data_IF_636160234483
#
_entry.id   IF_636160234483
#
_cell.length_a   1.000
_cell.length_b   1.000
_cell.length_c   1.000
_cell.angle_alpha   90.00
_cell.angle_beta   90.00
_cell.angle_gamma   90.00
#
_symmetry.space_group_name_H-M   'P 1'
#
loop_
_entity.id
_entity.type
_entity.pdbx_description
1 polymer ?
#
# COMPACT_ATOMS: atom_id res chain seq x y z
N UNK A 1 -4.51 6.43 14.63
CA UNK A 1 -5.34 5.93 15.02
C UNK A 1 -5.02 4.06 15.04
N UNK A 2 -5.39 3.76 16.07
CA UNK A 2 -5.01 2.00 15.84
C UNK A 2 -5.71 1.15 14.89
N UNK A 3 -5.56 0.74 13.95
CA UNK A 3 -6.23 -0.12 12.67
C UNK A 3 -6.24 -1.50 13.52
N UNK A 4 -7.59 -1.95 13.27
CA UNK A 4 -6.99 -3.84 13.63
C UNK A 4 -7.96 -4.69 13.12
N UNK A 5 -7.19 -5.91 12.83
CA UNK A 5 -7.88 -6.81 11.97
C UNK A 5 -7.94 -8.24 12.94
N UNK A 6 -8.68 -8.85 12.92
CA UNK A 6 -8.88 -10.04 13.56
C UNK A 6 -8.99 -11.36 12.63
N UNK A 7 -8.32 -12.48 13.35
CA UNK A 7 -8.28 -13.69 12.31
C UNK A 7 -9.64 -14.29 12.58
N UNK A 8 -10.71 -14.10 13.79
CA UNK A 8 -12.02 -14.71 14.11
C UNK A 8 -12.42 -13.48 14.78
N UNK A 9 -13.10 -12.78 14.27
CA UNK A 9 -14.09 -12.07 15.33
C UNK A 9 -15.43 -13.04 16.32
N UNK A 10 -15.08 -12.31 17.58
CA UNK A 10 -15.84 -12.93 18.68
C UNK A 10 -16.44 -11.89 18.69
N UNK A 11 -16.87 -10.86 18.54
CA UNK A 11 -17.73 -9.59 19.39
C UNK A 11 -17.34 -8.26 18.75
N UNK A 12 -18.16 -7.12 18.78
CA UNK A 12 -17.80 -6.30 17.81
C UNK A 12 -15.66 -5.47 18.41
N UNK A 13 -15.59 -5.77 19.44
CA UNK A 13 -14.17 -5.22 19.74
C UNK A 13 -13.38 -6.63 20.30
N UNK A 14 -13.29 -7.73 20.27
CA UNK A 14 -12.92 -9.07 20.30
C UNK A 14 -12.78 -10.24 19.72
N UNK A 15 -11.54 -10.51 19.97
CA UNK A 15 -11.07 -11.62 18.94
C UNK A 15 -10.06 -12.55 18.89
N UNK A 16 -9.63 -13.64 18.42
CA UNK A 16 -8.17 -14.17 18.41
C UNK A 16 -7.45 -13.58 16.78
N UNK A 17 -6.53 -14.05 16.92
CA UNK A 17 -5.58 -13.78 16.08
C UNK A 17 -5.03 -12.06 15.91
N UNK A 18 -5.74 -11.47 16.62
CA UNK A 18 -5.20 -9.68 16.53
C UNK A 18 -4.09 -9.61 15.88
N UNK A 19 -4.05 -8.23 14.43
CA UNK A 19 -3.39 -7.60 13.97
C UNK A 19 -3.39 -6.03 14.41
N UNK A 20 -2.42 -5.53 14.36
CA UNK A 20 -2.53 -4.15 14.49
C UNK A 20 -1.57 -3.28 13.75
N UNK A 21 -1.84 -2.18 13.24
CA UNK A 21 -1.35 -1.00 12.64
C UNK A 21 -1.98 0.14 12.96
N UNK A 22 -1.09 1.45 12.31
CA UNK A 22 -1.51 2.57 12.87
C UNK A 22 -1.41 3.70 11.94
N UNK A 23 -2.96 4.04 11.76
CA UNK A 23 -3.11 5.19 10.55
C UNK A 23 -3.77 6.29 11.15
N UNK A 24 -2.35 7.36 10.70
CA UNK A 24 -2.19 8.57 10.60
C UNK A 24 -3.65 9.29 9.94
N UNK A 25 -4.31 10.13 10.87
CA UNK A 25 -5.35 10.84 10.21
C UNK A 25 -4.82 12.07 10.02
N UNK A 26 -4.07 12.56 11.67
CA UNK A 26 -3.58 14.17 11.19
C UNK A 26 -2.35 14.15 11.99
N UNK A 27 -1.41 15.30 11.62
CA UNK A 27 -0.18 15.95 12.41
C UNK A 27 -0.34 16.08 14.05
N UNK A 28 -1.51 16.94 14.08
CA UNK A 28 -1.47 17.79 14.68
C UNK A 28 -3.67 17.72 15.35
N UNK A 29 -3.58 17.92 16.43
CA UNK A 29 -5.40 18.11 17.24
C UNK A 29 -5.75 19.33 16.69
N UNK A 30 -6.03 19.97 15.33
CA UNK A 30 -6.53 21.12 14.59
C UNK A 30 -7.67 21.58 13.77
N UNK A 31 -8.43 22.06 13.28
CA UNK A 31 -9.39 21.87 12.35
C UNK A 31 -8.76 22.44 10.90
N UNK A 32 -7.52 22.41 10.87
CA UNK A 32 -7.16 22.60 9.80
C UNK A 32 -7.46 21.45 8.64
N UNK A 33 -8.13 21.70 7.52
CA UNK A 33 -8.23 20.49 6.41
C UNK A 33 -7.29 19.92 6.14
N UNK A 34 -7.19 18.51 5.76
CA UNK A 34 -6.16 17.49 5.23
C UNK A 34 -7.12 16.37 4.37
N UNK A 35 -6.67 16.25 3.31
CA UNK A 35 -6.62 15.93 1.58
C UNK A 35 -6.94 14.33 1.74
N UNK A 36 -7.83 13.68 1.79
CA UNK A 36 -7.48 11.94 1.68
C UNK A 36 -8.30 11.89 0.55
N UNK A 37 -7.89 10.18 0.39
CA UNK A 37 -8.59 9.47 -0.96
C UNK A 37 -8.88 8.52 -0.42
N UNK A 38 -10.47 7.89 -0.41
CA UNK A 38 -10.89 6.83 -0.66
C UNK A 38 -10.92 6.01 -2.05
N UNK A 39 -10.91 5.15 -1.95
CA UNK A 39 -10.76 3.96 -3.35
C UNK A 39 -11.15 2.62 -2.85
N UNK A 40 -11.91 1.88 -3.49
CA UNK A 40 -12.73 0.51 -3.07
C UNK A 40 -13.29 0.15 -3.97
N UNK A 41 -13.52 -1.79 -3.59
CA UNK A 41 -14.55 -2.51 -4.62
C UNK A 41 -14.85 -3.15 -2.94
N UNK A 42 -16.01 -3.76 -3.86
CA UNK A 42 -17.03 -4.74 -3.12
C UNK A 42 -15.98 -5.27 -2.07
N UNK A 43 -14.90 -5.56 -1.49
CA UNK A 43 -14.23 -6.80 -1.04
C UNK A 43 -13.01 -5.84 0.00
N UNK A 44 -12.40 -4.47 -0.48
CA UNK A 44 -11.55 -3.74 0.33
C UNK A 44 -11.67 -2.26 -0.28
N UNK A 45 -11.18 -1.64 0.53
CA UNK A 45 -10.47 -0.20 0.53
C UNK A 45 -9.19 0.34 0.48
N UNK A 46 -8.77 1.26 -0.40
CA UNK A 46 -7.32 1.90 0.49
C UNK A 46 -8.03 3.23 0.74
N UNK A 47 -7.43 3.99 1.86
CA UNK A 47 -7.31 5.07 2.76
C UNK A 47 -6.22 5.67 2.40
N UNK A 48 -5.85 6.94 1.67
CA UNK A 48 -5.01 7.89 1.46
C UNK A 48 -5.10 8.77 2.12
N UNK A 49 -3.95 9.18 3.21
CA UNK A 49 -4.24 10.41 3.90
C UNK A 49 -3.38 11.44 4.02
N UNK A 50 -3.42 12.87 3.38
CA UNK A 50 -2.38 14.03 3.65
C UNK A 50 -2.42 14.22 5.17
N UNK A 51 -1.62 13.49 6.13
CA UNK A 51 -2.17 13.79 7.55
C UNK A 51 -1.19 14.68 7.81
N UNK A 52 0.11 15.65 7.17
CA UNK A 52 0.65 15.91 7.87
C UNK A 52 0.72 17.83 7.05
N UNK A 53 0.89 18.99 7.78
CA UNK A 53 0.60 19.98 7.62
C UNK A 53 2.47 20.54 7.44
N UNK A 54 3.28 20.65 7.84
CA UNK A 54 4.85 20.22 7.16
C UNK A 54 5.36 19.49 6.22
N UNK A 55 4.29 18.83 5.72
CA UNK A 55 4.79 17.65 4.50
C UNK A 55 3.14 17.72 3.75
N UNK A 56 2.95 18.95 2.96
CA UNK A 56 1.49 18.74 1.85
C UNK A 56 1.95 17.44 0.96
N UNK A 57 0.93 16.88 0.04
CA UNK A 57 0.94 16.03 -1.03
C UNK A 57 1.60 14.81 -0.65
N UNK A 58 1.78 14.48 0.70
CA UNK A 58 2.19 13.37 0.90
C UNK A 58 1.34 12.11 1.71
N UNK A 59 0.83 11.85 0.96
CA UNK A 59 -0.74 10.81 1.23
C UNK A 59 0.20 9.58 1.58
N UNK A 60 -0.46 9.26 3.48
CA UNK A 60 -0.11 7.70 3.65
C UNK A 60 -1.27 6.77 2.69
N UNK A 61 -0.98 5.80 2.75
CA UNK A 61 -1.98 4.62 2.40
C UNK A 61 -1.97 3.84 2.87
N UNK A 62 -3.00 3.25 3.39
CA UNK A 62 -3.70 2.35 4.31
C UNK A 62 -4.91 1.36 3.79
N UNK A 63 -4.86 0.21 3.82
CA UNK A 63 -5.36 -0.89 3.21
C UNK A 63 -6.06 -1.64 4.28
N UNK A 64 -7.39 -2.01 4.02
CA UNK A 64 -8.17 -3.23 4.93
C UNK A 64 -9.06 -4.21 4.20
N UNK A 65 -9.15 -5.50 3.48
CA UNK A 65 -10.27 -6.20 2.91
C UNK A 65 -9.45 -7.42 2.41
N UNK A 66 -9.75 -8.27 1.52
CA UNK A 66 -9.50 -9.38 0.68
C UNK A 66 -8.82 -9.12 -0.25
N UNK A 67 -7.45 -10.08 -0.38
CA UNK A 67 -6.60 -9.64 -1.37
C UNK A 67 -7.10 -11.30 -2.45
N UNK A 68 -6.48 -10.95 -4.24
CA UNK A 68 -6.38 -12.22 -4.41
C UNK A 68 -5.24 -13.15 -4.79
N UNK A 69 -5.40 -14.14 -3.64
CA UNK A 69 -4.73 -15.27 -3.20
C UNK A 69 -4.25 -16.09 -4.01
N UNK A 70 -3.32 -16.81 -4.50
CA UNK A 70 -2.75 -17.40 -5.71
C UNK A 70 -2.70 -18.85 -4.83
N UNK A 71 -3.24 -18.89 -3.84
CA UNK A 71 -3.64 -20.55 -2.69
C UNK A 71 -4.90 -20.94 -3.12
N UNK A 72 -5.08 -21.84 -3.76
CA UNK A 72 -5.75 -22.26 -4.16
C UNK A 72 -6.79 -22.77 -2.76
N UNK A 73 -7.87 -22.35 -2.55
CA UNK A 73 -8.61 -22.91 -1.13
C UNK A 73 -8.10 -21.66 -0.44
N UNK A 74 -8.12 -20.30 -0.33
CA UNK A 74 -7.47 -19.46 0.52
C UNK A 74 -8.70 -18.61 1.39
N UNK A 75 -8.08 -19.77 3.00
CA UNK A 75 -9.38 -19.67 3.84
C UNK A 75 -9.07 -17.76 4.69
N UNK A 76 -7.95 -17.47 4.26
CA UNK A 76 -7.58 -16.36 5.00
C UNK A 76 -6.87 -14.93 3.91
N UNK A 77 -7.61 -14.96 3.50
CA UNK A 77 -7.38 -13.22 2.11
C UNK A 77 -7.07 -12.18 2.73
N UNK A 78 -7.69 -11.85 3.78
CA UNK A 78 -7.69 -10.53 4.70
C UNK A 78 -6.70 -10.06 4.73
N UNK A 79 -5.86 -8.75 4.66
CA UNK A 79 -4.61 -8.23 5.02
C UNK A 79 -5.23 -6.79 5.65
N UNK A 80 -3.90 -6.34 6.38
CA UNK A 80 -4.50 -5.07 6.46
C UNK A 80 -2.70 -4.24 6.81
N UNK A 81 -3.16 -3.41 6.29
CA UNK A 81 -1.65 -3.11 6.04
C UNK A 81 -1.65 -0.88 6.05
N UNK A 82 -0.97 -0.64 6.74
CA UNK A 82 -0.75 0.88 7.53
C UNK A 82 0.66 0.66 8.44
N UNK A 83 1.22 1.93 9.34
CA UNK A 83 2.21 1.67 9.77
C UNK A 83 2.44 1.06 10.71
N UNK A 84 3.75 0.39 11.05
CA UNK A 84 4.37 -0.60 11.67
C UNK A 84 4.55 -0.47 13.10
N UNK A 85 5.26 0.87 13.60
CA UNK A 85 5.54 1.64 14.70
C UNK A 85 4.80 2.24 15.44
N UNK A 86 4.52 2.24 16.50
CA UNK A 86 3.47 2.64 17.37
C UNK A 86 4.12 3.59 18.16
N UNK A 87 4.97 3.57 18.45
CA UNK A 87 5.88 4.25 19.40
C UNK A 87 6.18 5.57 18.24
N UNK A 88 6.61 5.96 16.80
CA UNK A 88 6.95 6.55 16.53
C UNK A 88 6.33 8.08 16.67
N UNK A 89 7.62 9.20 16.25
CA UNK A 89 7.25 10.72 16.16
C UNK A 89 6.22 10.74 15.12
N UNK A 90 5.32 11.13 15.36
CA UNK A 90 3.56 11.90 14.80
C UNK A 90 4.09 12.62 14.07
N UNK A 91 4.99 13.53 14.15
CA UNK A 91 5.23 15.06 13.52
C UNK A 91 5.83 14.52 11.86
N UNK A 92 6.34 13.60 11.34
CA UNK A 92 7.46 13.49 10.26
C UNK A 92 7.28 12.02 9.71
N UNK A 93 7.33 12.19 7.95
CA UNK A 93 7.56 10.89 7.75
C UNK A 93 8.68 10.21 8.25
N UNK A 94 8.61 8.99 8.50
CA UNK A 94 9.46 8.25 8.97
C UNK A 94 10.07 6.71 8.36
N UNK A 95 10.95 6.51 8.44
CA UNK A 95 11.94 4.99 7.95
C UNK A 95 10.34 4.01 8.31
N UNK A 96 10.41 2.63 7.19
CA UNK A 96 9.65 1.84 7.31
C UNK A 96 8.01 1.80 7.17
N UNK A 97 7.67 3.22 6.87
CA UNK A 97 6.19 3.75 6.19
C UNK A 97 6.09 2.54 4.71
N UNK A 98 4.39 1.97 4.82
CA UNK A 98 4.12 0.69 3.97
C UNK A 98 4.91 1.24 2.40
N UNK A 99 4.55 2.38 1.92
CA UNK A 99 5.11 3.04 1.15
C UNK A 99 6.84 3.20 0.54
N UNK A 100 7.54 2.83 2.13
CA UNK A 100 9.52 3.47 2.04
C UNK A 100 10.00 2.88 1.23
N UNK A 101 9.44 1.00 1.08
CA UNK A 101 10.35 0.07 0.78
C UNK A 101 9.39 -0.76 -0.19
N UNK A 102 9.60 -0.35 -1.35
CA UNK A 102 9.11 -1.48 -3.02
C UNK A 102 10.51 -2.60 -2.15
N UNK A 103 10.01 -3.78 -1.82
CA UNK A 103 11.20 -4.55 -1.48
C UNK A 103 11.32 -5.50 -3.18
N UNK A 104 12.77 -5.78 -3.04
CA UNK A 104 13.37 -6.83 -4.17
C UNK A 104 12.41 -7.70 -3.83
N UNK A 105 11.75 -8.95 -4.32
CA UNK A 105 11.17 -9.97 -4.93
C UNK A 105 11.96 -11.43 -4.25
N UNK A 106 11.81 -11.93 -2.96
CA UNK A 106 12.56 -12.71 -2.04
C UNK A 106 13.42 -12.26 -1.12
N UNK A 107 13.44 -11.05 -1.02
CA UNK A 107 14.20 -10.36 0.17
C UNK A 107 13.64 -10.73 1.68
N UNK A 108 14.07 -10.92 2.46
CA UNK A 108 13.39 -11.21 4.02
C UNK A 108 12.56 -9.87 4.44
N UNK A 109 11.36 -10.43 4.78
CA UNK A 109 10.26 -9.44 5.45
C UNK A 109 10.60 -9.28 6.80
N UNK A 110 10.59 -7.72 7.48
CA UNK A 110 10.80 -7.41 8.45
C UNK A 110 9.27 -6.73 9.14
N UNK A 111 9.94 -5.92 10.22
CA UNK A 111 8.25 -5.43 10.72
C UNK A 111 7.60 -3.93 9.65
N UNK A 112 6.94 -4.38 8.83
CA UNK A 112 6.47 -3.32 7.83
C UNK A 112 4.91 -2.87 7.94
N UNK A 113 3.83 -3.26 9.04
CA UNK A 113 2.75 -2.79 9.48
C UNK A 113 1.48 -3.54 8.96
N UNK A 114 2.22 -4.28 7.64
CA UNK A 114 1.22 -5.06 6.61
C UNK A 114 1.07 -6.25 7.48
N UNK A 115 0.28 -6.76 7.58
CA UNK A 115 -0.42 -8.23 7.82
C UNK A 115 -1.72 -9.08 7.02
N UNK A 116 -1.17 -10.29 7.58
CA UNK A 116 -1.78 -11.42 6.63
C UNK A 116 -2.69 -11.58 7.69
N UNK A 117 -3.73 -12.49 7.97
CA UNK A 117 -4.36 -13.18 8.64
C UNK A 117 -3.59 -14.66 8.75
N UNK A 118 -2.97 -15.31 8.04
CA UNK A 118 -2.31 -16.23 8.08
C UNK A 118 -1.71 -16.47 7.42
N UNK A 119 -0.41 -17.58 7.42
CA UNK A 119 0.47 -17.84 6.23
C UNK A 119 0.08 -18.65 5.10
N UNK A 120 0.77 -18.93 3.89
CA UNK A 120 0.19 -19.98 2.89
C UNK A 120 -0.18 -21.25 3.46
N UNK A 121 0.29 -21.47 4.49
CA UNK A 121 0.27 -22.77 5.22
C UNK A 121 -1.23 -22.68 5.87
N UNK A 122 -1.85 -21.88 6.32
CA UNK A 122 -2.71 -21.87 6.70
C UNK A 122 -2.56 -22.26 7.82
N UNK A 123 -1.38 -22.70 8.70
CA UNK A 123 -1.52 -22.43 10.29
C UNK A 123 -0.44 -21.66 10.89
N UNK A 124 -0.73 -21.53 11.69
CA UNK A 124 -0.74 -21.14 12.89
C UNK A 124 -1.32 -19.57 13.48
N UNK A 125 -0.58 -18.43 13.04
CA UNK A 125 -1.46 -17.38 13.32
C UNK A 125 -1.07 -15.93 12.04
N UNK A 126 -1.34 -14.68 12.54
CA UNK A 126 -0.88 -13.81 11.69
C UNK A 126 0.60 -13.62 11.53
N UNK A 127 0.65 -13.17 9.99
CA UNK A 127 2.09 -13.28 9.46
C UNK A 127 2.39 -11.50 9.47
N UNK A 128 3.62 -11.49 9.49
CA UNK A 128 4.13 -10.00 8.50
C UNK A 128 4.18 -10.32 7.01
N UNK A 129 3.95 -9.42 6.54
CA UNK A 129 4.05 -9.25 4.71
C UNK A 129 4.78 -7.86 4.07
N UNK A 130 5.15 -7.94 2.79
CA UNK A 130 5.76 -6.60 2.10
C UNK A 130 5.45 -6.72 0.72
N UNK A 131 5.42 -5.24 0.55
CA UNK A 131 4.76 -5.10 -0.93
C UNK A 131 6.11 -5.50 -2.12
N UNK A 132 6.20 -6.35 -3.07
CA UNK A 132 7.86 -6.13 -3.94
C UNK A 132 6.85 -6.13 -5.22
N UNK A 133 7.83 -5.25 -5.73
CA UNK A 133 7.52 -5.31 -7.52
C UNK A 133 8.67 -4.79 -8.16
N UNK A 134 9.07 -4.70 -9.45
CA UNK A 134 10.37 -5.67 -10.48
C UNK A 134 11.40 -4.83 -10.85
N UNK A 135 11.26 -3.36 -9.91
CA UNK A 135 12.07 -2.04 -9.78
C UNK A 135 12.04 -1.59 -8.90
N UNK A 136 12.53 -3.03 -7.80
CA UNK A 136 13.26 -2.43 -6.61
C UNK A 136 15.03 -2.74 -6.47
N UNK A 137 15.59 -1.94 -6.87
CA UNK A 137 16.42 -1.56 -6.94
C UNK A 137 16.73 -0.83 -5.52
N UNK A 138 17.80 -1.99 -4.84
CA UNK A 138 18.17 -2.05 -3.17
C UNK A 138 18.00 -0.75 -2.68
N UNK A 139 17.19 -0.32 -2.13
CA UNK A 139 17.80 1.27 -1.46
C UNK A 139 16.13 2.53 -2.64
N UNK A 140 16.12 2.39 -3.44
CA UNK A 140 14.91 3.15 -3.90
C UNK A 140 14.00 3.80 -2.68
N UNK A 141 13.83 5.46 -2.27
CA UNK A 141 13.20 5.85 -0.95
C UNK A 141 11.35 6.28 -1.28
N UNK A 142 10.91 5.05 -1.76
CA UNK A 142 9.42 5.08 -2.10
C UNK A 142 8.68 4.74 -3.31
N UNK A 143 7.32 3.95 -3.38
CA UNK A 143 6.81 3.78 -4.37
C UNK A 143 7.50 4.94 -5.94
N UNK A 144 7.61 4.72 -6.86
CA UNK A 144 7.82 5.31 -8.03
C UNK A 144 8.97 6.22 -8.21
N UNK A 145 9.32 6.45 -6.86
CA UNK A 145 10.71 7.05 -7.11
C UNK A 145 12.12 5.90 -7.78
N UNK A 146 12.13 6.04 -9.19
CA UNK A 146 13.25 5.55 -10.14
C UNK A 146 13.69 6.91 -10.68
N UNK A 147 14.66 6.25 -11.65
CA UNK A 147 15.26 7.05 -12.45
C UNK A 147 14.13 7.49 -13.62
N UNK A 148 12.92 6.67 -14.19
CA UNK A 148 12.51 7.11 -15.34
C UNK A 148 11.85 8.51 -15.03
N UNK A 149 12.28 9.63 -15.88
CA UNK A 149 11.61 10.44 -16.00
C UNK A 149 9.90 10.77 -16.93
N UNK A 150 8.65 11.09 -16.15
CA UNK A 150 7.99 11.47 -16.76
C UNK A 150 7.67 13.09 -17.50
N UNK A 151 7.29 12.95 -18.42
CA UNK A 151 6.66 11.55 -19.51
C UNK A 151 8.09 10.80 -19.61
N UNK A 152 7.98 9.52 -20.13
CA UNK A 152 8.52 8.79 -20.55
C UNK A 152 9.18 9.44 -22.01
N UNK A 153 10.34 9.60 -22.28
CA UNK A 153 11.33 10.12 -23.52
C UNK A 153 10.65 9.37 -25.09
N UNK A 154 10.36 7.89 -24.85
CA UNK A 154 9.94 7.36 -25.65
C UNK A 154 8.65 7.23 -26.67
N UNK A 155 7.65 7.59 -25.47
CA UNK A 155 6.55 7.38 -26.29
C UNK A 155 5.43 8.79 -25.50
N UNK A 156 6.12 9.18 -24.54
CA UNK A 156 5.29 10.47 -24.04
C UNK A 156 4.47 9.85 -22.60
N UNK A 157 4.37 8.78 -23.01
CA UNK A 157 4.06 7.76 -21.69
C UNK A 157 3.88 8.03 -20.22
N UNK A 158 3.05 7.30 -19.39
CA UNK A 158 3.09 6.47 -18.36
C UNK A 158 3.65 4.95 -18.03
N UNK A 159 4.04 4.62 -17.11
CA UNK A 159 4.27 3.42 -16.80
C UNK A 159 4.12 3.02 -15.18
N UNK A 160 3.32 2.10 -15.20
CA UNK A 160 3.06 1.29 -13.96
C UNK A 160 3.48 0.02 -13.72
N UNK A 161 3.94 -0.43 -12.51
CA UNK A 161 3.96 -1.98 -12.54
C UNK A 161 2.89 -2.45 -11.13
N UNK A 162 2.37 -3.91 -11.34
CA UNK A 162 1.59 -4.39 -9.84
C UNK A 162 2.70 -4.61 -8.80
N UNK A 163 1.74 -4.57 -8.01
CA UNK A 163 2.70 -5.04 -6.72
C UNK A 163 2.38 -6.13 -6.15
N UNK A 164 3.09 -7.02 -5.78
CA UNK A 164 3.00 -8.33 -4.95
C UNK A 164 2.85 -8.44 -3.66
N UNK A 165 2.22 -9.56 -2.78
CA UNK A 165 2.20 -9.61 -1.34
C UNK A 165 3.33 -10.83 -1.56
N UNK A 166 4.62 -10.72 -0.22
CA UNK A 166 5.17 -11.57 -0.49
C UNK A 166 5.12 -11.61 0.99
N UNK A 167 5.37 -12.93 1.55
CA UNK A 167 5.38 -13.56 3.17
C UNK A 167 6.44 -13.45 3.75
N UNK A 168 6.48 -13.43 5.14
CA UNK A 168 7.70 -13.30 6.03
C UNK A 168 7.96 -14.92 6.01
N UNK A 169 7.49 -16.05 5.95
CA UNK A 169 7.99 -17.36 6.25
C UNK A 169 8.36 -18.04 4.94
N UNK A 170 9.58 -17.92 4.95
CA UNK A 170 10.26 -18.35 3.65
C UNK A 170 9.65 -17.78 2.37
N UNK A 171 10.23 -16.70 2.15
CA UNK A 171 10.21 -15.44 1.22
C UNK A 171 8.86 -16.27 0.02
N UNK A 172 7.72 -16.32 -0.12
CA UNK A 172 6.72 -16.61 -0.68
C UNK A 172 6.03 -15.67 -1.62
N UNK A 173 5.62 -15.42 -2.76
CA UNK A 173 4.18 -14.71 -3.21
C UNK A 173 2.94 -15.16 -2.85
N UNK A 174 2.05 -14.46 -2.16
CA UNK A 174 0.42 -14.91 -1.78
C UNK A 174 -0.11 -14.42 -3.00
N UNK A 175 -0.11 -13.22 -3.41
CA UNK A 175 -0.90 -13.08 -4.38
C UNK A 175 -0.28 -11.60 -5.10
N UNK A 176 -1.84 -10.61 -5.48
CA UNK A 176 -1.51 -9.53 -6.37
C UNK A 176 -1.87 -8.60 -5.32
N UNK A 177 -1.03 -7.74 -5.26
CA UNK A 177 -1.92 -6.28 -4.32
C UNK A 177 -3.16 -5.70 -4.73
N UNK A 178 -4.11 -5.67 -4.42
CA UNK A 178 -5.27 -4.69 -5.36
C UNK A 178 -5.37 -3.81 -5.40
N UNK A 179 -5.56 -3.44 -6.14
CA UNK A 179 -6.07 -1.69 -6.97
C UNK A 179 -4.78 -0.41 -6.63
N UNK A 180 -3.75 -1.14 -6.00
CA UNK A 180 -2.66 -0.08 -5.91
C UNK A 180 -0.98 -0.74 -7.46
N UNK A 181 -1.32 -0.14 -7.38
CA UNK A 181 0.13 0.08 -8.35
C UNK A 181 1.46 0.98 -7.93
N UNK A 182 2.63 0.45 -8.76
CA UNK A 182 3.66 1.40 -8.64
C UNK A 182 4.07 1.86 -9.94
N UNK A 183 3.90 3.14 -9.57
CA UNK A 183 3.98 4.10 -11.11
C UNK A 183 5.72 4.02 -10.85
N UNK A 184 6.49 4.00 -12.60
CA UNK A 184 7.94 4.14 -12.76
C UNK A 184 8.41 5.65 -12.98
N UNK A 185 7.26 6.46 -12.78
CA UNK A 185 8.15 7.64 -12.50
C UNK A 185 7.73 8.75 -11.86
N UNK A 186 8.82 9.43 -11.42
CA UNK A 186 8.05 10.38 -10.46
C UNK A 186 7.52 12.01 -11.23
N UNK A 187 6.29 11.41 -10.67
CA UNK A 187 5.31 12.47 -11.67
C UNK A 187 5.09 13.62 -10.87
N UNK A 188 5.16 14.74 -11.62
CA UNK A 188 5.37 15.98 -11.09
C UNK A 188 3.90 16.90 -11.32
N UNK A 189 2.84 16.60 -10.98
CA UNK A 189 1.68 17.10 -11.25
C UNK A 189 0.64 17.79 -10.02
N UNK A 190 -0.19 18.16 -10.25
CA UNK A 190 -1.51 19.07 -9.29
C UNK A 190 -2.10 18.00 -8.89
N UNK A 191 -2.20 17.20 -7.80
CA UNK A 191 -2.73 16.26 -6.82
C UNK A 191 -4.08 16.26 -6.75
N UNK A 192 -4.92 15.45 -6.87
CA UNK A 192 -4.96 14.08 -7.30
C UNK A 192 -4.93 14.30 -9.41
N UNK A 193 -4.30 13.43 -9.86
CA UNK A 193 -4.32 13.38 -11.15
C UNK A 193 -4.99 12.23 -11.75
N UNK A 194 -5.86 12.13 -12.58
CA UNK A 194 -6.50 10.85 -13.24
C UNK A 194 -5.76 11.03 -14.76
N UNK A 195 -5.84 9.35 -14.89
CA UNK A 195 -4.24 8.85 -15.75
C UNK A 195 -5.99 7.98 -16.68
N UNK A 196 -6.64 8.05 -17.95
CA UNK A 196 -7.74 7.24 -18.41
C UNK A 196 -7.03 6.21 -19.43
N UNK A 197 -7.63 5.30 -19.67
CA UNK A 197 -7.19 4.61 -20.77
C UNK A 197 -5.84 3.35 -20.59
N UNK A 198 -5.41 2.74 -19.57
CA UNK A 198 -4.76 1.87 -19.33
C UNK A 198 -5.20 0.60 -19.66
N UNK A 199 -4.49 -0.62 -19.91
CA UNK A 199 -5.74 -1.89 -20.27
C UNK A 199 -4.29 -2.58 -19.58
N UNK A 200 -4.80 -2.81 -18.16
CA UNK A 200 -4.19 -3.69 -16.94
C UNK A 200 -5.33 -5.15 -17.18
N UNK A 201 -4.92 -6.19 -17.46
CA UNK A 201 -4.90 -8.01 -17.18
C UNK A 201 -6.29 -8.34 -18.71
N UNK A 202 -6.67 -7.11 -19.67
CA UNK A 202 -7.33 -6.88 -20.55
C UNK A 202 -8.43 -5.90 -20.64
N UNK A 203 -8.43 -5.39 -19.48
CA UNK A 203 -9.60 -4.35 -19.17
C UNK A 203 -9.29 -2.94 -19.04
N UNK A 204 -9.83 -2.18 -19.63
CA UNK A 204 -9.67 -0.41 -19.88
C UNK A 204 -10.06 -0.33 -18.26
N UNK A 205 -9.07 0.64 -17.85
CA UNK A 205 -8.76 0.70 -16.65
C UNK A 205 -7.87 2.48 -16.29
N UNK A 206 -9.03 2.92 -15.25
CA UNK A 206 -8.75 4.65 -15.21
C UNK A 206 -8.13 4.81 -13.66
N UNK A 207 -6.81 5.15 -13.83
CA UNK A 207 -5.90 5.47 -12.57
C UNK A 207 -6.11 6.59 -11.38
N UNK A 208 -6.16 7.12 -10.58
CA UNK A 208 -5.61 7.91 -9.91
C UNK A 208 -4.25 8.06 -8.98
N UNK A 209 -3.52 9.13 -9.55
CA UNK A 209 -2.16 9.23 -9.02
C UNK A 209 -2.53 10.34 -8.31
N UNK A 210 -1.52 9.36 -7.22
CA UNK A 210 -1.39 11.06 -5.43
C UNK A 210 -0.28 10.66 -5.20
N UNK A 211 0.24 11.65 -4.38
CA UNK A 211 1.82 11.64 -3.68
C UNK A 211 1.78 10.43 -2.42
N UNK A 212 2.94 10.20 -1.99
CA UNK A 212 3.11 9.23 -1.29
C UNK A 212 3.58 10.02 0.31
N UNK A 213 3.76 9.16 1.25
CA UNK A 213 4.95 9.54 2.13
C UNK A 213 5.80 8.85 2.18
N UNK A 214 7.32 9.02 1.89
CA UNK A 214 7.76 8.75 2.61
C UNK A 214 9.53 8.79 3.02
N UNK A 215 10.12 8.22 4.12
CA UNK A 215 10.86 9.20 4.39
C UNK A 215 11.92 9.89 4.04
N UNK A 216 12.53 9.47 2.90
CA UNK A 216 13.87 9.92 2.44
C UNK A 216 13.47 10.53 0.56
N UNK A 217 12.02 10.63 0.45
CA UNK A 217 11.73 10.91 -1.18
C UNK A 217 10.24 11.34 -1.04
N UNK A 218 10.03 11.10 -2.59
CA UNK A 218 8.45 11.29 -3.11
C UNK A 218 8.13 9.75 -3.65
N UNK A 219 7.02 8.85 -2.64
CA UNK A 219 6.56 8.31 -3.27
C UNK A 219 5.16 9.12 -4.46
N UNK A 220 4.66 7.98 -5.21
CA UNK A 220 3.57 8.05 -6.05
C UNK A 220 2.80 6.28 -5.84
N UNK A 221 1.52 7.11 -5.60
CA UNK A 221 0.33 5.92 -5.45
C UNK A 221 -0.38 5.92 -6.61
N UNK A 222 -0.37 4.77 -7.47
CA UNK A 222 -1.34 4.72 -8.26
C UNK A 222 -2.68 4.02 -8.11
N UNK A 223 -3.77 4.32 -8.04
CA UNK A 223 -5.05 3.62 -7.55
C UNK A 223 -6.10 3.01 -8.99
N UNK A 224 -5.99 1.93 -8.98
CA UNK A 224 -7.14 1.39 -10.06
C UNK A 224 -8.63 2.46 -9.47
N UNK A 225 -9.12 3.34 -10.36
CA UNK A 225 -10.38 3.07 -10.05
C UNK A 225 -11.49 2.23 -10.72
N UNK A 226 -11.50 2.07 -11.32
CA UNK A 226 -12.08 1.05 -12.22
C UNK A 226 -12.80 -0.16 -11.49
N UNK A 227 -12.05 -0.90 -10.92
CA UNK A 227 -12.11 -2.41 -10.43
C UNK A 227 -12.38 -3.46 -11.36
N UNK A 228 -13.30 -4.78 -10.21
CA UNK A 228 -12.76 -5.24 -9.25
C UNK A 228 -11.36 -5.58 -9.76
N UNK A 229 -10.42 -5.91 -8.30
CA UNK A 229 -9.59 -6.23 -8.01
C UNK A 229 -8.87 -7.52 -7.97
N UNK A 230 -10.26 -8.80 -8.27
CA UNK A 230 -9.65 -10.12 -8.23
C UNK A 230 -8.52 -10.25 -9.64
#
# INVERSE_FOLDING_TARGET
MLAQMWEVLNDVDNGTGKAETMWRKAQNDNATTRPWVLVGDSKRFWLAVNWSESYPNRYAPYFFGDFPSAKAGDAYGALLAGYFDLNINWAEPSSNLVTDNVYSVGTGVGSTGIWLARGYSQLGGRINAQWVSAPAGGGSTGLGATAVPYPNPADNGIYVMPLMIQEQTGPSLRGRLPGLLCPLQSIPAPEPWKFPGFVIDGTQRELLVVGGAASNGNARLAFDLTGPWD
#
